data_IF_023336809431
#
_entry.id   IF_023336809431
#
_cell.length_a   1.000
_cell.length_b   1.000
_cell.length_c   1.000
_cell.angle_alpha   90.00
_cell.angle_beta   90.00
_cell.angle_gamma   90.00
#
_symmetry.space_group_name_H-M   'P 1'
#
loop_
_entity.id
_entity.type
_entity.pdbx_description
1 polymer ?
#
# COMPACT_ATOMS: atom_id res chain seq x y z
N UNK A 1 -10.35 13.29 -24.92
CA UNK A 1 -11.12 12.23 -24.52
C UNK A 1 -9.59 11.94 -23.36
N UNK A 2 -10.28 11.67 -22.37
CA UNK A 2 -9.65 10.66 -21.37
C UNK A 2 -9.35 9.03 -22.25
N UNK A 3 -8.52 8.48 -22.68
CA UNK A 3 -8.76 7.28 -23.20
C UNK A 3 -8.34 6.55 -21.85
N UNK A 4 -9.82 5.71 -22.05
CA UNK A 4 -9.35 4.07 -21.10
C UNK A 4 -7.93 3.77 -22.09
N UNK A 5 -6.70 2.95 -21.45
CA UNK A 5 -6.31 2.43 -22.22
C UNK A 5 -6.21 1.23 -22.13
N UNK A 6 -6.56 0.11 -22.96
CA UNK A 6 -6.43 -1.12 -23.47
C UNK A 6 -5.05 -2.08 -23.05
N UNK A 7 -4.58 -2.36 -21.96
CA UNK A 7 -3.31 -2.90 -21.68
C UNK A 7 -3.09 -4.50 -22.28
N UNK A 8 -3.90 -4.65 -23.55
CA UNK A 8 -4.12 -5.65 -23.91
C UNK A 8 -3.66 -5.76 -25.37
N UNK A 9 -3.18 -4.80 -25.93
CA UNK A 9 -2.29 -4.65 -27.31
C UNK A 9 -1.14 -3.73 -26.89
N UNK A 10 -0.36 -4.30 -28.28
CA UNK A 10 1.10 -3.33 -27.78
C UNK A 10 1.84 -3.89 -27.14
N UNK A 11 3.44 -3.49 -26.81
CA UNK A 11 4.93 -4.34 -26.17
C UNK A 11 4.14 -3.53 -24.43
N UNK A 12 4.43 -4.82 -24.33
CA UNK A 12 4.67 -4.91 -23.09
C UNK A 12 5.15 -3.72 -21.93
N UNK A 13 6.41 -3.35 -22.31
CA UNK A 13 7.25 -2.85 -21.43
C UNK A 13 7.05 -1.29 -21.53
N UNK A 14 6.77 -0.37 -22.88
CA UNK A 14 5.96 0.64 -22.71
C UNK A 14 4.76 0.72 -21.94
N UNK A 15 3.63 -0.26 -22.20
CA UNK A 15 2.76 0.39 -21.09
C UNK A 15 2.67 -0.31 -19.91
N UNK A 16 3.71 -0.78 -19.72
CA UNK A 16 3.59 -1.29 -18.14
C UNK A 16 4.35 0.48 -17.63
N UNK A 17 5.29 0.21 -18.25
CA UNK A 17 6.29 1.78 -17.69
C UNK A 17 5.42 2.89 -17.38
N UNK A 18 4.69 3.39 -18.74
CA UNK A 18 3.94 3.99 -18.90
C UNK A 18 2.74 4.37 -17.67
N UNK A 19 2.27 3.44 -17.21
CA UNK A 19 1.25 2.87 -15.89
C UNK A 19 1.77 3.08 -14.66
N UNK A 20 3.30 2.48 -14.75
CA UNK A 20 3.78 2.41 -12.88
C UNK A 20 4.36 3.64 -12.89
N UNK A 21 4.82 5.23 -13.66
CA UNK A 21 5.42 6.32 -13.45
C UNK A 21 4.71 6.68 -12.56
N UNK A 22 3.47 7.41 -13.01
CA UNK A 22 2.47 8.23 -11.99
C UNK A 22 2.25 7.61 -10.78
N UNK A 23 1.89 6.09 -10.93
CA UNK A 23 1.94 5.41 -9.67
C UNK A 23 3.12 5.69 -8.75
N UNK A 24 4.17 5.49 -9.49
CA UNK A 24 5.17 5.69 -8.70
C UNK A 24 5.58 6.99 -7.85
N UNK A 25 5.47 8.16 -8.70
CA UNK A 25 5.04 9.63 -8.11
C UNK A 25 3.56 10.10 -7.18
N UNK A 26 3.10 9.05 -7.66
CA UNK A 26 1.83 8.79 -6.09
C UNK A 26 2.35 8.41 -4.77
N UNK A 27 3.04 7.12 -4.54
CA UNK A 27 3.49 6.59 -3.60
C UNK A 27 4.83 7.50 -2.90
N UNK A 28 5.63 8.26 -3.96
CA UNK A 28 6.98 8.98 -3.21
C UNK A 28 6.33 10.20 -3.08
N UNK A 29 4.90 11.01 -3.64
CA UNK A 29 3.99 12.03 -2.76
C UNK A 29 3.47 11.45 -1.41
N UNK A 30 2.99 10.19 -1.44
CA UNK A 30 2.34 9.88 -0.09
C UNK A 30 3.53 9.74 1.02
N UNK A 31 4.79 9.39 0.73
CA UNK A 31 5.89 8.86 1.88
C UNK A 31 6.16 10.82 1.97
N UNK A 32 6.55 11.26 1.06
CA UNK A 32 6.74 12.69 1.50
C UNK A 32 5.58 13.28 1.86
N UNK A 33 4.76 13.47 2.12
CA UNK A 33 3.38 13.64 2.39
C UNK A 33 3.53 13.52 4.39
N UNK A 34 3.71 12.29 4.65
CA UNK A 34 3.28 11.83 6.01
C UNK A 34 4.96 12.40 6.57
N UNK A 35 6.07 12.68 5.70
CA UNK A 35 6.83 13.08 6.31
C UNK A 35 6.98 14.82 6.63
N UNK A 36 5.83 15.44 5.76
CA UNK A 36 5.44 17.34 6.36
C UNK A 36 4.61 16.93 7.32
N UNK A 37 3.53 16.29 7.00
CA UNK A 37 2.21 15.81 8.38
C UNK A 37 2.92 16.04 9.59
N UNK A 38 4.31 15.12 9.56
CA UNK A 38 4.58 14.67 10.48
C UNK A 38 5.64 15.91 11.22
N UNK A 39 6.09 16.64 10.37
CA UNK A 39 7.37 17.63 10.83
C UNK A 39 6.38 18.97 11.20
N UNK A 40 4.94 19.16 10.63
CA UNK A 40 3.99 20.38 11.11
C UNK A 40 3.68 19.65 12.56
N UNK A 41 3.08 18.44 12.69
CA UNK A 41 2.46 18.54 14.16
C UNK A 41 4.07 18.58 14.92
N UNK A 42 4.91 17.95 14.60
CA UNK A 42 6.26 17.97 15.90
C UNK A 42 6.41 19.38 15.83
N UNK A 43 6.89 19.96 15.04
CA UNK A 43 7.29 21.38 14.94
C UNK A 43 6.37 22.74 15.93
N UNK A 44 5.09 22.62 15.52
CA UNK A 44 4.18 23.61 15.83
C UNK A 44 3.32 22.81 17.54
N UNK A 45 3.21 22.12 17.50
CA UNK A 45 2.54 21.52 18.67
C UNK A 45 3.62 20.47 19.59
N UNK A 46 4.41 20.29 19.35
CA UNK A 46 5.49 19.41 20.16
C UNK A 46 5.62 18.33 20.31
N UNK A 47 6.75 17.56 21.18
CA UNK A 47 7.50 16.43 21.17
C UNK A 47 5.74 15.73 21.72
N UNK A 48 5.21 15.66 22.39
CA UNK A 48 3.85 15.22 22.94
C UNK A 48 2.89 14.81 21.71
N UNK A 49 2.34 15.66 21.04
CA UNK A 49 1.41 15.89 19.97
C UNK A 49 2.29 14.94 18.89
N UNK A 50 3.52 14.99 18.72
CA UNK A 50 4.30 13.57 17.59
C UNK A 50 4.08 12.53 18.35
N UNK A 51 4.76 12.37 19.28
CA UNK A 51 4.08 10.99 20.47
C UNK A 51 2.74 10.26 20.30
N UNK A 52 1.78 11.15 20.07
CA UNK A 52 0.45 10.49 19.97
C UNK A 52 0.24 10.12 18.43
N UNK A 53 0.32 11.31 17.91
CA UNK A 53 0.51 10.70 16.48
C UNK A 53 1.24 9.05 15.51
N UNK A 54 2.61 9.45 16.24
CA UNK A 54 3.30 8.58 16.25
C UNK A 54 2.76 7.00 17.14
N UNK A 55 2.43 7.03 18.10
CA UNK A 55 1.56 5.74 18.60
C UNK A 55 0.33 5.39 18.12
N UNK A 56 -0.20 6.00 17.25
CA UNK A 56 -1.28 5.84 16.49
C UNK A 56 -0.82 5.05 15.18
N UNK A 57 0.26 5.15 15.07
CA UNK A 57 0.66 5.17 13.52
C UNK A 57 0.21 3.14 13.09
N UNK A 58 1.05 2.56 13.99
CA UNK A 58 0.34 1.08 13.87
C UNK A 58 -0.78 0.62 13.38
N UNK A 59 -1.83 1.35 14.39
CA UNK A 59 -3.40 0.78 13.81
C UNK A 59 -3.62 1.38 12.91
N UNK A 60 -3.60 3.08 12.54
CA UNK A 60 -3.90 3.62 11.33
C UNK A 60 -3.32 2.70 10.22
N UNK A 61 -2.35 1.57 10.52
CA UNK A 61 -1.90 1.47 9.01
C UNK A 61 -2.27 0.17 8.89
N UNK A 62 -2.49 -0.31 10.06
CA UNK A 62 -3.50 -1.95 10.04
C UNK A 62 -4.94 -1.77 9.48
N UNK A 63 -5.46 -0.85 9.91
CA UNK A 63 -7.13 -0.13 8.97
C UNK A 63 -7.26 0.36 8.27
N UNK A 64 -6.39 1.52 7.91
CA UNK A 64 -6.49 1.86 6.19
C UNK A 64 -5.30 1.00 5.22
N UNK A 65 -4.40 0.16 5.82
CA UNK A 65 -4.03 -0.98 5.01
C UNK A 65 -5.12 -1.89 4.62
N UNK A 66 -5.83 -2.48 5.50
CA UNK A 66 -6.89 -3.10 5.41
C UNK A 66 -7.55 -2.78 4.02
N UNK A 67 -8.50 -1.66 4.71
CA UNK A 67 -9.06 -1.11 3.22
C UNK A 67 -8.69 -0.75 2.13
N UNK A 68 -7.29 -0.29 1.77
CA UNK A 68 -6.57 0.15 0.63
C UNK A 68 -6.57 -1.49 -0.05
N UNK A 69 -5.91 -2.48 0.85
CA UNK A 69 -5.83 -3.56 -0.21
C UNK A 69 -7.30 -4.27 -0.42
N UNK A 70 -8.78 -4.14 0.71
CA UNK A 70 -10.24 -4.36 0.15
C UNK A 70 -10.25 -3.51 -1.55
N UNK A 71 -10.21 -2.14 -1.46
CA UNK A 71 -10.15 -1.36 -2.47
C UNK A 71 -9.29 -2.02 -3.76
N UNK A 72 -8.44 -2.39 -3.92
CA UNK A 72 -7.29 -2.64 -4.69
C UNK A 72 -7.69 -4.21 -5.15
N UNK A 73 -8.47 -5.07 -4.40
CA UNK A 73 -9.06 -6.14 -4.76
C UNK A 73 -10.30 -5.95 -5.40
N UNK A 74 -11.31 -5.02 -4.98
CA UNK A 74 -12.11 -4.77 -5.47
C UNK A 74 -12.34 -4.13 -7.27
N UNK A 75 -10.87 -3.58 -7.68
CA UNK A 75 -10.66 -2.95 -8.85
C UNK A 75 -10.35 -4.42 -10.04
N UNK A 76 -9.96 -5.93 -9.26
CA UNK A 76 -9.45 -6.58 -10.39
C UNK A 76 -10.50 -7.15 -10.78
N UNK A 77 -11.37 -7.57 -10.61
CA UNK A 77 -13.20 -8.11 -11.42
C UNK A 77 -13.22 -6.93 -12.46
N UNK A 78 -13.26 -5.46 -12.40
CA UNK A 78 -13.58 -4.92 -13.03
C UNK A 78 -12.39 -4.44 -14.12
N UNK A 79 -10.83 -4.68 -14.10
CA UNK A 79 -9.80 -4.73 -14.69
C UNK A 79 -10.03 -5.81 -15.75
N UNK A 80 -10.93 -6.88 -15.32
CA UNK A 80 -10.95 -8.61 -16.04
C UNK A 80 -11.94 -8.23 -16.73
N UNK A 81 -12.95 -7.60 -16.43
CA UNK A 81 -14.04 -7.15 -17.45
C UNK A 81 -14.16 -6.40 -18.44
N UNK A 82 -13.34 -5.24 -17.93
CA UNK A 82 -12.49 -4.35 -18.79
C UNK A 82 -11.96 -4.72 -19.72
N UNK A 83 -10.72 -5.64 -19.68
CA UNK A 83 -10.03 -6.43 -20.98
C UNK A 83 -10.80 -7.66 -21.26
N UNK A 84 -11.91 -8.39 -21.10
CA UNK A 84 -12.97 -8.91 -21.58
C UNK A 84 -13.80 -7.83 -22.63
N UNK A 85 -13.84 -6.85 -22.59
CA UNK A 85 -14.74 -6.00 -23.14
C UNK A 85 -16.42 -6.46 -22.31
N UNK A 86 -16.57 -6.52 -21.56
CA UNK A 86 -17.94 -7.50 -21.24
C UNK A 86 -17.95 -6.10 -19.92
N UNK A 87 -18.47 -4.57 -20.77
CA UNK A 87 -18.83 -3.34 -20.14
C UNK A 87 -20.18 -3.62 -19.03
N UNK A 88 -21.13 -4.24 -19.47
CA UNK A 88 -22.58 -4.49 -18.64
C UNK A 88 -21.53 -4.86 -17.43
N UNK A 89 -20.97 -6.14 -17.31
CA UNK A 89 -21.30 -6.64 -16.11
C UNK A 89 -20.04 -5.89 -15.37
N UNK A 90 -18.66 -5.23 -16.14
CA UNK A 90 -17.68 -4.17 -15.23
C UNK A 90 -18.71 -3.39 -14.80
N UNK A 91 -19.58 -2.59 -15.26
CA UNK A 91 -20.29 -1.35 -14.45
C UNK A 91 -21.21 -2.15 -13.59
N UNK A 92 -21.72 -3.12 -13.29
CA UNK A 92 -21.98 -4.12 -12.16
C UNK A 92 -21.44 -4.10 -11.34
N UNK A 93 -20.19 -4.72 -11.60
CA UNK A 93 -19.19 -4.76 -10.33
C UNK A 93 -18.74 -3.23 -9.82
N UNK A 94 -18.93 -2.29 -10.69
CA UNK A 94 -18.45 -0.72 -9.96
C UNK A 94 -19.63 -0.64 -9.30
N UNK A 95 -20.63 -0.58 -9.52
CA UNK A 95 -21.82 -0.26 -8.58
C UNK A 95 -21.95 -0.75 -7.42
N UNK A 96 -22.07 -2.84 -8.02
CA UNK A 96 -21.88 -3.26 -6.29
C UNK A 96 -20.15 -3.09 -5.45
N UNK A 97 -19.01 -2.53 -6.25
CA UNK A 97 -18.60 -2.41 -5.44
C UNK A 97 -18.99 -0.88 -4.50
N UNK A 98 -19.10 0.24 -4.97
CA UNK A 98 -19.40 0.96 -4.34
C UNK A 98 -20.68 0.59 -3.06
N UNK A 99 -21.49 0.33 -3.44
CA UNK A 99 -22.54 -0.48 -2.35
C UNK A 99 -21.84 -0.40 -0.96
N UNK A 100 -20.93 -2.16 -1.62
CA UNK A 100 -19.76 -2.65 -0.28
C UNK A 100 -18.94 -1.60 0.20
N UNK A 101 -18.34 -0.75 -0.60
CA UNK A 101 -17.49 0.09 0.25
C UNK A 101 -18.39 0.80 1.49
N UNK A 102 -19.60 1.56 1.23
CA UNK A 102 -20.08 2.07 1.51
C UNK A 102 -20.70 1.23 3.57
N UNK A 103 -20.99 0.20 2.90
CA UNK A 103 -21.28 -0.78 3.97
C UNK A 103 -20.19 -0.81 5.08
N UNK A 104 -18.97 -1.49 4.26
CA UNK A 104 -17.81 -1.89 5.04
C UNK A 104 -16.98 -0.47 5.91
N UNK A 105 -17.41 0.52 5.04
CA UNK A 105 -16.63 1.76 5.76
C UNK A 105 -17.37 2.21 6.64
N UNK A 106 -18.58 2.23 6.56
CA UNK A 106 -19.25 2.88 7.94
C UNK A 106 -19.06 1.55 9.11
N UNK A 107 -19.37 0.25 8.61
CA UNK A 107 -19.01 -0.77 9.85
C UNK A 107 -17.56 -0.70 10.54
N UNK A 108 -16.36 -0.09 9.56
CA UNK A 108 -15.47 -0.28 10.17
C UNK A 108 -15.16 1.55 10.98
N UNK A 109 -15.72 2.26 10.70
CA UNK A 109 -15.85 3.36 10.80
C UNK A 109 -16.38 3.25 12.61
N UNK A 110 -17.56 2.43 12.32
CA UNK A 110 -18.25 2.62 13.73
C UNK A 110 -17.44 1.74 14.69
N UNK A 111 -17.20 0.21 14.26
CA UNK A 111 -16.46 -0.64 15.14
C UNK A 111 -15.45 0.13 15.69
N UNK A 112 -14.31 0.38 14.83
CA UNK A 112 -12.93 1.34 15.39
C UNK A 112 -13.22 2.38 16.04
N UNK A 113 -14.17 3.46 15.74
CA UNK A 113 -14.54 4.05 17.08
C UNK A 113 -14.93 3.98 18.35
N UNK A 114 -15.83 3.23 18.58
CA UNK A 114 -16.56 2.27 19.66
C UNK A 114 -15.74 1.97 20.39
N UNK A 115 -14.69 1.51 19.88
CA UNK A 115 -13.62 0.33 20.57
C UNK A 115 -11.74 1.51 20.26
N UNK A 116 -12.70 2.35 20.23
CA UNK A 116 -11.20 3.58 20.38
C UNK A 116 -9.93 3.53 21.01
N UNK A 117 -10.81 4.06 22.17
CA UNK A 117 -10.18 3.80 24.18
C UNK A 117 -9.61 2.52 24.19
N UNK A 118 -10.32 1.53 23.82
CA UNK A 118 -9.76 -0.20 24.06
C UNK A 118 -8.79 -0.30 23.65
N UNK A 119 -8.60 0.46 22.03
CA UNK A 119 -7.33 -0.32 21.37
C UNK A 119 -6.28 0.16 21.81
N UNK A 120 -6.35 1.80 22.37
CA UNK A 120 -5.29 2.47 23.05
C UNK A 120 -4.99 1.79 24.27
N UNK A 121 -5.05 1.74 25.18
CA UNK A 121 -5.33 0.34 26.55
C UNK A 121 -4.76 -0.62 26.16
N UNK A 122 -4.94 -1.38 24.99
CA UNK A 122 -4.53 -2.71 24.96
C UNK A 122 -2.81 -2.13 24.23
N UNK A 123 -2.34 -0.97 23.51
CA UNK A 123 -0.95 -0.81 22.96
C UNK A 123 -0.50 -0.46 24.02
N UNK A 124 -1.02 0.27 25.42
CA UNK A 124 -0.09 0.35 26.82
C UNK A 124 0.34 2.00 26.39
N UNK A 125 -0.74 2.74 25.89
CA UNK A 125 -0.34 4.65 25.52
C UNK A 125 -0.15 4.76 26.84
N UNK A 126 0.96 6.05 27.05
CA UNK A 126 1.44 6.80 27.77
C UNK A 126 0.25 7.34 28.34
N UNK A 127 -0.55 7.73 29.64
CA UNK A 127 -1.34 8.83 30.15
C UNK A 127 -1.34 10.33 29.30
N UNK A 128 0.05 10.80 29.36
CA UNK A 128 0.47 11.94 28.59
C UNK A 128 0.37 12.77 27.56
N UNK A 129 0.21 11.58 26.62
CA UNK A 129 -0.19 11.27 25.08
C UNK A 129 -1.83 10.63 24.62
N UNK A 130 -2.26 9.79 25.54
CA UNK A 130 -3.38 9.04 25.29
C UNK A 130 -4.21 9.92 24.89
N UNK A 131 -4.65 11.26 25.27
CA UNK A 131 -5.91 12.11 24.92
C UNK A 131 -5.95 12.84 23.23
N UNK A 132 -4.51 12.79 23.27
CA UNK A 132 -4.18 13.02 21.73
C UNK A 132 -4.22 11.92 21.27
N UNK A 133 -3.95 10.66 20.99
CA UNK A 133 -3.81 9.93 20.35
C UNK A 133 -5.44 9.14 20.14
N UNK A 134 -5.94 9.61 21.35
CA UNK A 134 -7.26 9.33 21.54
C UNK A 134 -8.66 9.99 20.37
N UNK A 135 -8.19 11.73 20.35
CA UNK A 135 -8.72 12.37 19.38
C UNK A 135 -8.30 12.19 17.71
N UNK A 136 -7.07 12.23 18.11
CA UNK A 136 -6.28 11.44 16.57
C UNK A 136 -6.69 10.53 15.42
N UNK A 137 -7.01 9.32 16.78
CA UNK A 137 -7.50 8.03 15.96
C UNK A 137 -9.01 8.17 15.83
N UNK A 138 -10.01 8.43 16.76
CA UNK A 138 -11.31 8.53 16.26
C UNK A 138 -11.12 9.37 15.77
N UNK A 139 -11.17 10.86 14.94
CA UNK A 139 -11.58 11.02 13.75
C UNK A 139 -11.00 10.60 12.65
N UNK A 140 -9.59 10.27 12.72
CA UNK A 140 -9.35 8.92 11.28
C UNK A 140 -10.17 7.90 11.14
N UNK A 141 -10.96 7.12 12.38
CA UNK A 141 -11.84 6.43 12.15
C UNK A 141 -12.78 6.55 11.59
N UNK A 142 -13.62 7.56 12.01
CA UNK A 142 -15.08 8.70 11.52
C UNK A 142 -14.69 8.88 9.87
N UNK A 143 -13.27 9.29 9.64
CA UNK A 143 -12.70 9.30 8.47
C UNK A 143 -12.67 8.50 7.34
N UNK A 144 -12.36 7.49 8.15
CA UNK A 144 -12.75 5.97 7.34
C UNK A 144 -13.14 5.81 6.00
N UNK A 145 -14.41 6.30 5.73
CA UNK A 145 -15.48 5.91 4.50
C UNK A 145 -14.97 7.49 3.54
N UNK A 146 -14.07 7.76 4.11
CA UNK A 146 -13.54 9.25 2.85
C UNK A 146 -12.67 8.70 2.33
N UNK A 147 -11.78 7.79 3.12
CA UNK A 147 -10.56 7.30 2.69
C UNK A 147 -10.53 5.94 1.68
N UNK A 148 -11.48 5.05 1.92
CA UNK A 148 -12.18 4.13 1.06
C UNK A 148 -12.78 4.46 0.07
N UNK A 149 -13.41 5.22 -0.13
CA UNK A 149 -14.20 5.72 -1.14
C UNK A 149 -13.42 6.05 -2.14
N UNK A 150 -12.91 7.25 -1.40
CA UNK A 150 -11.07 7.86 -2.57
C UNK A 150 -10.37 6.30 -3.33
N UNK A 151 -9.94 5.46 -2.25
CA UNK A 151 -9.38 4.71 -2.93
C UNK A 151 -10.16 3.67 -3.63
N UNK A 152 -11.37 3.52 -3.37
CA UNK A 152 -11.62 3.17 -4.44
C UNK A 152 -12.36 2.86 -6.03
N UNK A 153 -12.35 4.44 -5.70
CA UNK A 153 -12.56 5.10 -6.94
C UNK A 153 -11.29 5.09 -8.16
N UNK A 154 -10.02 5.34 -6.82
CA UNK A 154 -8.47 5.21 -7.49
C UNK A 154 -8.13 3.93 -8.29
N UNK A 155 -8.38 3.15 -7.51
CA UNK A 155 -8.95 1.58 -8.35
C UNK A 155 -9.78 1.41 -9.35
N UNK A 156 -10.71 1.90 -9.17
CA UNK A 156 -11.60 1.49 -10.37
C UNK A 156 -10.93 2.41 -11.67
N UNK A 157 -10.71 3.75 -11.71
CA UNK A 157 -9.80 4.44 -12.40
C UNK A 157 -8.36 3.75 -13.07
N UNK A 158 -7.95 3.16 -12.31
CA UNK A 158 -6.50 2.26 -12.49
C UNK A 158 -7.02 1.03 -12.93
N UNK A 159 -7.98 0.76 -12.89
CA UNK A 159 -8.18 -0.61 -13.62
C UNK A 159 -8.93 -0.44 -15.10
N UNK A 160 -9.53 0.63 -15.24
CA UNK A 160 -9.60 1.09 -16.75
C UNK A 160 -8.09 1.39 -17.60
N UNK A 161 -7.27 1.28 -17.28
CA UNK A 161 -5.76 1.76 -17.59
C UNK A 161 -5.12 2.95 -17.25
N UNK A 162 -5.90 3.95 -16.48
CA UNK A 162 -5.68 5.31 -16.36
C UNK A 162 -5.29 5.57 -14.67
N UNK A 163 -4.08 5.57 -15.13
CA UNK A 163 -2.95 5.68 -13.50
C UNK A 163 -2.59 7.31 -12.98
N UNK A 164 -2.75 8.01 -13.97
CA UNK A 164 -2.69 9.90 -14.28
C UNK A 164 -3.42 10.26 -13.46
N UNK A 165 -4.62 10.11 -13.44
CA UNK A 165 -5.81 10.54 -13.05
C UNK A 165 -6.28 10.57 -11.75
N UNK A 166 -5.50 9.31 -10.73
CA UNK A 166 -5.49 8.89 -8.96
C UNK A 166 -4.53 9.88 -9.03
N UNK A 167 -3.03 10.58 -9.53
CA UNK A 167 -1.83 10.47 -9.16
C UNK A 167 -2.49 12.34 -8.90
N UNK A 168 -3.16 12.47 -9.99
CA UNK A 168 -3.67 14.47 -9.63
C UNK A 168 -4.44 14.62 -8.62
N UNK A 169 -5.86 13.62 -8.18
CA UNK A 169 -6.40 13.55 -7.48
C UNK A 169 -5.61 13.46 -6.09
N UNK A 170 -4.47 12.53 -6.00
CA UNK A 170 -3.58 12.82 -4.54
C UNK A 170 -2.89 13.78 -4.58
N UNK A 171 -2.14 14.40 -5.76
CA UNK A 171 -1.53 15.76 -5.50
C UNK A 171 -2.31 16.52 -4.77
N UNK A 172 -3.89 16.87 -5.14
CA UNK A 172 -4.75 17.55 -5.21
C UNK A 172 -5.10 17.65 -3.17
N UNK A 173 -5.30 16.22 -3.19
CA UNK A 173 -5.91 15.88 -1.39
C UNK A 173 -4.59 16.15 -0.87
N UNK A 174 -2.98 16.34 -0.96
CA UNK A 174 -1.59 16.83 -0.49
C UNK A 174 -1.81 17.79 -0.09
N UNK A 175 -1.78 18.83 -1.26
CA UNK A 175 -1.45 20.49 -1.43
C UNK A 175 -2.98 20.60 -0.04
N UNK A 176 -3.74 20.55 -0.62
CA UNK A 176 -5.29 20.68 0.82
C UNK A 176 -5.21 20.30 1.78
N UNK A 177 -4.60 19.42 2.17
CA UNK A 177 -4.06 18.61 3.57
C UNK A 177 -3.04 19.83 4.03
N UNK A 178 -2.01 20.01 3.39
CA UNK A 178 -1.28 20.40 4.07
C UNK A 178 -1.49 22.23 4.39
N UNK A 179 -2.07 22.44 3.22
CA UNK A 179 -2.87 23.43 3.57
C UNK A 179 -3.48 23.72 5.09
N UNK A 180 -4.80 22.96 4.82
CA UNK A 180 -5.68 22.80 5.98
C UNK A 180 -4.49 22.29 7.15
N UNK A 181 -4.17 21.53 7.57
CA UNK A 181 -3.43 21.28 8.77
C UNK A 181 -2.62 22.72 9.36
N UNK A 182 -1.81 23.86 8.88
CA UNK A 182 -1.68 24.97 8.87
C UNK A 182 -2.61 25.83 9.36
N UNK A 183 -3.58 25.79 8.68
CA UNK A 183 -5.24 26.45 9.00
C UNK A 183 -5.72 25.77 10.25
N UNK A 184 -5.70 24.80 10.71
CA UNK A 184 -6.53 24.06 11.81
C UNK A 184 -5.58 24.07 13.07
N UNK A 185 -4.65 23.70 12.84
CA UNK A 185 -3.49 23.78 14.10
C UNK A 185 -3.04 25.45 14.63
N UNK A 186 -2.15 26.50 13.54
CA UNK A 186 -2.10 27.87 13.81
C UNK A 186 -3.12 28.98 13.63
N UNK A 187 -4.21 28.23 12.97
CA UNK A 187 -5.34 29.38 13.20
C UNK A 187 -6.19 29.06 13.93
N UNK A 188 -7.17 28.19 14.22
CA UNK A 188 -8.14 27.45 14.89
C UNK A 188 -7.77 26.59 16.72
N UNK A 189 -6.25 26.30 16.47
CA UNK A 189 -5.90 26.03 17.89
C UNK A 189 -6.36 24.50 18.02
N UNK A 190 -6.31 23.83 17.25
CA UNK A 190 -7.10 22.63 17.16
C UNK A 190 -6.63 21.44 17.10
N UNK A 191 -4.86 21.60 17.50
CA UNK A 191 -4.14 20.67 17.87
C UNK A 191 -3.98 19.27 16.94
N UNK A 192 -3.55 18.24 17.85
CA UNK A 192 -3.43 16.89 16.87
C UNK A 192 -4.99 16.54 16.24
N UNK A 193 -6.06 16.93 16.96
CA UNK A 193 -7.13 16.39 15.93
C UNK A 193 -7.64 17.23 14.90
N UNK A 194 -6.63 18.69 14.81
CA UNK A 194 -7.03 19.58 13.32
C UNK A 194 -6.03 18.57 12.71
N UNK A 195 -4.79 18.01 12.31
CA UNK A 195 -4.79 17.46 11.40
C UNK A 195 -4.72 15.85 11.20
N UNK A 196 -5.70 15.14 11.87
CA UNK A 196 -6.54 14.36 11.72
C UNK A 196 -7.91 15.03 10.73
N UNK A 197 -8.50 15.96 11.33
CA UNK A 197 -9.65 16.55 9.94
C UNK A 197 -9.10 17.09 9.01
N UNK A 198 -8.20 17.41 8.96
CA UNK A 198 -7.55 18.47 7.54
C UNK A 198 -7.11 16.81 6.58
N UNK A 199 -6.40 15.98 7.35
CA UNK A 199 -6.50 14.70 6.14
C UNK A 199 -8.04 14.21 5.46
N UNK A 200 -8.67 14.09 6.88
CA UNK A 200 -10.48 13.51 6.32
C UNK A 200 -11.02 14.21 5.74
N UNK A 201 -11.05 15.20 5.72
CA UNK A 201 -11.72 16.44 5.01
C UNK A 201 -10.97 16.77 3.58
N UNK A 202 -9.51 16.79 3.38
CA UNK A 202 -8.49 16.97 1.96
C UNK A 202 -8.68 15.10 0.91
N UNK A 203 -9.03 14.08 2.11
CA UNK A 203 -9.55 13.28 1.69
C UNK A 203 -10.78 12.92 0.95
N UNK A 204 -11.77 13.28 1.87
CA UNK A 204 -13.60 13.67 1.30
C UNK A 204 -13.37 14.70 -0.06
N UNK A 205 -12.85 15.46 0.01
CA UNK A 205 -13.29 16.49 -1.11
C UNK A 205 -12.66 15.92 -2.39
N UNK A 206 -11.09 15.22 -2.11
CA UNK A 206 -10.22 14.81 -3.30
C UNK A 206 -11.32 13.51 -4.06
N UNK A 207 -11.90 12.72 -2.97
CA UNK A 207 -13.42 11.93 -3.51
C UNK A 207 -14.37 12.12 -4.39
N UNK A 208 -15.14 12.71 -3.46
CA UNK A 208 -15.94 13.96 -4.55
C UNK A 208 -15.56 13.91 -5.91
N UNK A 209 -14.59 15.08 -5.71
CA UNK A 209 -14.16 14.93 -7.24
C UNK A 209 -13.87 13.99 -8.22
N UNK A 210 -12.88 13.46 -7.27
CA UNK A 210 -12.51 12.31 -8.16
C UNK A 210 -13.83 11.32 -8.77
N UNK A 211 -14.45 10.95 -8.05
CA UNK A 211 -16.48 10.37 -8.72
C UNK A 211 -17.06 11.90 -9.44
N UNK A 212 -16.98 12.91 -9.39
CA UNK A 212 -17.68 13.84 -10.16
C UNK A 212 -16.53 13.73 -11.55
N UNK A 213 -15.76 13.69 -11.50
CA UNK A 213 -14.82 13.09 -12.95
C UNK A 213 -14.80 12.37 -12.86
N UNK A 214 -14.79 11.18 -12.42
CA UNK A 214 -14.51 9.44 -13.16
C UNK A 214 -16.46 9.58 -13.89
N UNK A 215 -17.54 10.16 -13.45
CA UNK A 215 -19.10 10.38 -14.22
C UNK A 215 -18.94 10.87 -15.30
N UNK A 216 -18.39 12.26 -15.43
CA UNK A 216 -18.27 13.23 -16.07
C UNK A 216 -17.45 12.31 -17.42
N UNK A 217 -16.09 12.17 -17.29
CA UNK A 217 -14.96 11.80 -18.18
C UNK A 217 -15.59 10.04 -18.75
N UNK A 218 -15.70 9.49 -18.04
CA UNK A 218 -15.96 7.70 -18.32
C UNK A 218 -17.15 6.84 -18.95
N UNK A 219 -17.59 8.20 -20.12
CA UNK A 219 -18.93 7.30 -20.39
C UNK A 219 -19.08 5.98 -20.19
N UNK A 220 -18.05 4.77 -20.46
CA UNK A 220 -18.23 3.56 -20.06
C UNK A 220 -18.66 2.90 -18.37
N UNK A 221 -18.64 3.90 -17.79
CA UNK A 221 -19.02 3.86 -16.38
C UNK A 221 -20.48 4.16 -16.30
N UNK A 222 -20.62 4.50 -17.14
CA UNK A 222 -22.63 5.02 -16.61
C UNK A 222 -23.45 4.07 -16.59
N UNK A 223 -24.04 3.94 -15.50
CA UNK A 223 -24.75 3.06 -15.52
C UNK A 223 -26.18 2.87 -15.65
N UNK A 224 -26.81 2.04 -16.21
CA UNK A 224 -28.65 1.95 -16.17
C UNK A 224 -29.18 1.83 -14.38
N UNK A 225 -30.80 2.18 -14.89
CA UNK A 225 -31.09 1.89 -12.86
C UNK A 225 -30.98 0.30 -13.17
N UNK A 226 -30.89 -0.52 -13.73
CA UNK A 226 -30.89 -1.97 -13.63
C UNK A 226 -29.25 -2.39 -13.36
N UNK A 227 -28.76 -2.06 -13.95
CA UNK A 227 -27.29 -2.11 -13.46
C UNK A 227 -26.74 -1.89 -11.90
N UNK A 228 -27.98 -0.94 -11.65
CA UNK A 228 -27.39 -0.62 -10.06
C UNK A 228 -27.87 -1.15 -9.02
N UNK A 229 -28.78 -2.39 -9.43
CA UNK A 229 -29.24 -3.07 -8.41
C UNK A 229 -28.20 -3.87 -7.65
N UNK A 230 -28.20 -4.64 -6.09
CA UNK A 230 -27.67 -5.27 -5.34
C UNK A 230 -27.57 -6.66 -6.31
N UNK A 231 -26.48 -7.01 -6.50
CA UNK A 231 -26.21 -8.72 -6.82
C UNK A 231 -25.28 -8.92 -6.08
N UNK A 232 -25.75 -10.30 -5.07
CA UNK A 232 -25.59 -10.98 -4.20
C UNK A 232 -23.92 -11.88 -4.51
N UNK A 233 -24.30 -12.72 -5.67
CA UNK A 233 -23.52 -13.31 -5.99
C UNK A 233 -21.86 -12.26 -6.70
N UNK A 234 -22.03 -11.27 -7.27
CA UNK A 234 -21.25 -10.30 -7.76
C UNK A 234 -20.34 -9.64 -6.40
N UNK A 235 -21.43 -9.44 -5.43
CA UNK A 235 -20.80 -8.92 -4.07
C UNK A 235 -19.67 -9.57 -2.84
N UNK A 236 -20.45 -11.52 -3.57
CA UNK A 236 -19.63 -12.37 -2.95
C UNK A 236 -18.27 -12.47 -3.51
N UNK A 237 -18.19 -12.84 -4.34
CA UNK A 237 -17.00 -12.28 -5.91
C UNK A 237 -16.20 -10.99 -5.35
N UNK A 238 -16.72 -10.11 -5.54
CA UNK A 238 -15.84 -8.83 -4.69
C UNK A 238 -14.86 -9.28 -3.87
N UNK A 239 -16.05 -9.81 -2.22
CA UNK A 239 -15.40 -9.90 -1.53
C UNK A 239 -14.77 -10.72 -1.24
N UNK A 240 -14.62 -11.81 -1.83
CA UNK A 240 -13.82 -13.51 -1.85
C UNK A 240 -12.47 -12.95 -2.76
N UNK A 241 -12.24 -11.62 -3.14
CA UNK A 241 -11.16 -11.02 -3.94
C UNK A 241 -10.49 -9.97 -2.66
N UNK A 242 -11.13 -9.14 -2.50
CA UNK A 242 -10.97 -7.94 -1.78
C UNK A 242 -10.32 -8.16 -0.25
N UNK A 243 -11.42 -9.44 0.66
CA UNK A 243 -10.54 -9.40 2.16
C UNK A 243 -9.44 -10.05 2.15
N UNK A 244 -8.61 -11.13 1.71
CA UNK A 244 -7.68 -11.60 1.41
C UNK A 244 -6.71 -10.59 1.51
N UNK A 245 -6.87 -10.06 0.21
CA UNK A 245 -6.33 -8.58 0.02
C UNK A 245 -6.03 -7.53 0.84
N UNK A 246 -7.15 -7.06 1.70
CA UNK A 246 -7.02 -6.81 2.94
C UNK A 246 -6.12 -7.17 4.16
N UNK A 247 -6.61 -8.33 4.22
CA UNK A 247 -6.14 -9.57 5.18
C UNK A 247 -4.56 -9.72 4.92
N UNK A 248 -4.00 -9.46 3.67
CA UNK A 248 -2.45 -9.58 3.10
C UNK A 248 -1.89 -8.53 4.23
N UNK A 249 -2.19 -7.04 3.91
CA UNK A 249 -1.39 -6.07 4.49
C UNK A 249 -1.59 -6.09 6.04
N UNK A 250 -2.44 -6.41 6.76
CA UNK A 250 -2.86 -6.57 8.40
C UNK A 250 -1.80 -7.81 8.85
N UNK A 251 -1.67 -8.63 8.14
CA UNK A 251 -0.76 -10.09 8.47
C UNK A 251 0.55 -9.54 8.32
N UNK A 252 0.97 -8.72 6.99
CA UNK A 252 2.20 -8.50 6.72
C UNK A 252 2.49 -7.27 7.97
N UNK A 253 1.90 -6.32 8.45
CA UNK A 253 2.03 -5.43 9.36
C UNK A 253 2.40 -6.18 11.30
N UNK A 254 1.47 -7.53 11.28
CA UNK A 254 1.44 -7.90 12.37
C UNK A 254 3.20 -8.58 12.53
N UNK A 255 3.55 -9.21 10.87
CA UNK A 255 5.45 -9.42 11.28
C UNK A 255 6.33 -8.59 11.28
N UNK A 256 6.31 -7.01 10.77
CA UNK A 256 6.80 -5.88 11.34
C UNK A 256 7.16 -5.19 12.68
N UNK A 257 5.58 -5.67 13.24
CA UNK A 257 5.99 -5.38 15.02
C UNK A 257 6.81 -6.24 15.57
N UNK A 258 6.80 -7.57 14.62
CA UNK A 258 7.50 -8.59 15.78
C UNK A 258 8.84 -8.15 15.64
N UNK A 259 9.44 -8.34 14.35
CA UNK A 259 10.61 -7.86 13.95
C UNK A 259 11.19 -6.40 14.62
N UNK A 260 10.47 -5.18 15.06
CA UNK A 260 10.58 -3.48 15.51
C UNK A 260 10.62 -4.46 17.14
N UNK A 261 9.88 -5.26 17.41
CA UNK A 261 9.56 -5.31 18.82
C UNK A 261 11.71 -6.16 19.50
N UNK A 262 11.46 -7.25 18.49
CA UNK A 262 12.70 -7.84 18.97
C UNK A 262 13.87 -6.80 18.75
N UNK A 263 14.10 -6.00 17.65
CA UNK A 263 14.83 -4.70 17.63
C UNK A 263 15.03 -4.02 18.65
N UNK A 264 13.53 -3.36 19.61
CA UNK A 264 13.92 -2.64 20.32
C UNK A 264 14.27 -3.11 21.57
N UNK A 265 13.95 -4.47 21.67
CA UNK A 265 15.18 -5.40 23.06
C UNK A 265 16.81 -4.91 22.79
N UNK A 266 17.22 -4.73 21.50
CA UNK A 266 18.54 -4.23 21.48
C UNK A 266 19.36 -3.27 21.73
N UNK A 267 18.52 -2.19 22.58
CA UNK A 267 18.72 -0.86 23.15
C UNK A 267 18.45 0.72 22.11
N UNK A 268 18.59 1.39 22.35
CA UNK A 268 18.58 2.60 21.83
C UNK A 268 19.39 3.11 20.54
N UNK A 269 20.55 2.64 21.02
CA UNK A 269 20.81 2.86 19.40
C UNK A 269 20.51 2.04 18.20
N UNK A 270 20.36 0.59 18.53
CA UNK A 270 19.45 -0.39 17.32
C UNK A 270 18.43 0.22 16.73
N UNK A 271 17.61 1.04 17.57
CA UNK A 271 16.41 1.19 17.51
C UNK A 271 16.59 2.30 17.00
N UNK A 272 17.15 3.30 16.95
CA UNK A 272 17.35 5.12 16.47
C UNK A 272 18.16 3.80 14.71
N UNK A 273 18.85 3.57 14.59
CA UNK A 273 19.70 2.82 13.07
C UNK A 273 18.41 2.31 12.50
N UNK A 274 17.97 1.31 13.24
CA UNK A 274 16.85 0.76 12.20
C UNK A 274 15.23 1.63 11.49
N UNK A 275 15.14 2.76 12.88
CA UNK A 275 13.89 3.52 12.00
C UNK A 275 14.77 4.55 11.21
N UNK A 276 16.33 5.02 11.22
CA UNK A 276 16.55 5.73 10.11
C UNK A 276 16.77 4.96 8.35
N UNK A 277 17.01 3.62 9.15
CA UNK A 277 17.10 2.85 7.42
C UNK A 277 15.65 2.54 7.12
N UNK A 278 15.21 2.43 7.87
CA UNK A 278 13.19 1.96 7.49
C UNK A 278 13.03 3.03 6.34
N UNK A 279 12.96 4.62 6.68
CA UNK A 279 12.74 5.38 6.38
C UNK A 279 13.30 5.57 5.11
N UNK A 280 14.44 5.87 4.81
CA UNK A 280 15.35 5.88 3.83
C UNK A 280 14.92 4.58 2.78
N UNK A 281 15.16 3.10 3.37
CA UNK A 281 14.16 2.42 2.58
C UNK A 281 12.92 1.97 1.74
N UNK A 282 12.13 2.74 2.56
CA UNK A 282 10.52 3.21 2.33
C UNK A 282 10.60 3.78 0.52
N UNK A 283 11.77 4.57 0.82
CA UNK A 283 11.39 5.55 -0.35
C UNK A 283 12.03 4.87 -1.78
N UNK A 284 13.07 4.35 -1.14
CA UNK A 284 13.32 3.30 -2.28
C UNK A 284 12.68 1.53 -2.81
N UNK A 285 12.09 1.11 -1.90
CA UNK A 285 11.16 0.59 -2.25
C UNK A 285 9.66 0.87 -3.40
N UNK A 286 9.46 2.10 -3.27
CA UNK A 286 8.05 2.94 -3.98
C UNK A 286 8.23 2.11 -5.46
N UNK A 287 9.18 2.04 -5.85
CA UNK A 287 9.37 1.76 -7.49
C UNK A 287 8.80 0.19 -7.61
N UNK A 288 9.08 -0.92 -6.80
CA UNK A 288 9.30 -2.32 -6.70
C UNK A 288 6.95 -2.14 -6.49
N UNK A 289 6.71 -1.64 -5.29
CA UNK A 289 5.66 -1.78 -4.92
C UNK A 289 4.83 -1.25 -6.39
N UNK A 290 5.17 -0.16 -6.95
CA UNK A 290 4.32 0.95 -7.69
C UNK A 290 4.45 -0.33 -9.31
N UNK A 291 5.36 -0.59 -9.45
CA UNK A 291 5.56 -2.02 -10.56
C UNK A 291 4.45 -2.84 -10.16
N UNK A 292 4.23 -3.59 -8.94
CA UNK A 292 3.20 -4.60 -8.59
C UNK A 292 2.27 -4.37 -8.77
N UNK A 293 1.81 -2.95 -8.69
CA UNK A 293 0.31 -2.44 -8.71
C UNK A 293 -0.04 -2.51 -10.18
N UNK A 294 1.31 -1.84 -10.90
CA UNK A 294 0.99 -1.71 -12.85
C UNK A 294 0.71 -3.36 -13.13
N UNK A 295 1.67 -4.25 -12.92
CA UNK A 295 1.35 -5.48 -12.62
C UNK A 295 -0.31 -6.16 -12.65
N UNK A 296 -0.82 -5.87 -11.16
CA UNK A 296 -2.05 -6.14 -10.99
C UNK A 296 -3.01 -5.88 -11.83
N UNK A 297 -3.02 -4.73 -12.78
CA UNK A 297 -4.03 -4.02 -13.62
C UNK A 297 -3.66 -4.64 -15.34
N UNK A 298 -2.30 -4.80 -15.07
CA UNK A 298 -1.86 -5.54 -16.65
C UNK A 298 -2.07 -6.78 -16.79
N UNK A 299 -2.29 -7.85 -15.81
CA UNK A 299 -2.45 -8.97 -15.52
C UNK A 299 -3.66 -9.48 -16.04
N UNK A 300 -4.61 -8.50 -14.97
CA UNK A 300 -6.27 -8.69 -14.98
C UNK A 300 -7.16 -8.70 -16.38
N UNK A 301 -6.31 -7.59 -16.71
CA UNK A 301 -6.95 -6.66 -18.44
C UNK A 301 -6.85 -7.67 -19.18
N UNK A 302 -5.52 -8.36 -19.43
CA UNK A 302 -4.54 -10.04 -20.24
C UNK A 302 -5.47 -10.87 -19.81
N UNK A 303 -5.75 -11.15 -18.44
CA UNK A 303 -6.74 -12.47 -18.28
C UNK A 303 -8.12 -12.76 -18.92
N UNK A 304 -8.68 -11.17 -18.18
CA UNK A 304 -10.05 -11.15 -18.90
C UNK A 304 -10.63 -10.99 -20.57
N UNK A 305 -8.98 -10.48 -21.17
CA UNK A 305 -9.20 -10.64 -22.66
C UNK A 305 -8.76 -11.91 -23.38
N UNK A 306 -8.42 -12.96 -22.66
CA UNK A 306 -8.00 -14.49 -22.77
C UNK A 306 -6.55 -14.55 -23.62
N UNK A 307 -5.44 -13.61 -22.89
CA UNK A 307 -4.49 -13.40 -23.81
C UNK A 307 -3.34 -14.11 -22.81
N UNK A 308 -3.26 -15.21 -21.71
CA UNK A 308 -2.04 -15.35 -20.69
C UNK A 308 -0.64 -15.47 -21.65
N UNK A 309 -0.70 -15.36 -22.73
CA UNK A 309 0.95 -15.21 -23.10
C UNK A 309 1.48 -14.02 -22.97
N UNK A 310 0.47 -12.67 -22.72
CA UNK A 310 1.03 -11.71 -22.52
C UNK A 310 1.03 -11.04 -21.10
N UNK A 311 0.51 -11.93 -20.00
CA UNK A 311 0.69 -12.02 -18.91
C UNK A 311 2.36 -12.75 -18.60
N UNK A 312 2.59 -13.59 -19.24
CA UNK A 312 4.12 -13.68 -18.95
C UNK A 312 5.11 -13.28 -19.35
N UNK A 313 4.75 -12.21 -20.43
CA UNK A 313 5.54 -11.05 -21.36
C UNK A 313 5.31 -10.25 -20.12
N UNK A 314 4.83 -9.55 -19.34
CA UNK A 314 4.47 -8.79 -18.65
C UNK A 314 5.37 -8.85 -17.43
N UNK A 315 5.25 -10.31 -16.87
CA UNK A 315 6.05 -10.58 -15.65
C UNK A 315 7.48 -10.31 -16.63
N UNK A 316 8.02 -10.34 -17.62
CA UNK A 316 9.56 -10.89 -18.11
C UNK A 316 9.99 -9.08 -18.41
N UNK A 317 8.63 -8.17 -18.73
CA UNK A 317 9.01 -6.99 -18.82
C UNK A 317 9.41 -6.39 -17.83
N UNK A 318 8.65 -6.27 -16.48
CA UNK A 318 8.81 -6.00 -14.88
C UNK A 318 9.67 -6.78 -14.95
N UNK A 319 10.51 -7.88 -15.05
CA UNK A 319 11.67 -8.55 -14.29
C UNK A 319 12.64 -7.76 -15.03
N UNK A 320 12.46 -7.40 -15.78
CA UNK A 320 13.93 -6.32 -16.80
C UNK A 320 13.97 -5.04 -16.32
N UNK A 321 12.65 -4.04 -16.10
CA UNK A 321 12.79 -3.34 -15.17
C UNK A 321 13.21 -2.50 -14.08
N UNK A 322 12.42 -4.24 -13.18
CA UNK A 322 13.14 -4.53 -11.89
C UNK A 322 14.42 -4.87 -11.62
N UNK A 323 15.63 -4.92 -12.48
CA UNK A 323 16.60 -5.02 -12.42
C UNK A 323 17.34 -4.35 -12.64
N UNK A 324 17.19 -3.23 -14.07
CA UNK A 324 17.66 -2.19 -14.06
C UNK A 324 17.60 -1.02 -12.88
N UNK A 325 16.52 -0.85 -12.43
CA UNK A 325 16.53 -0.27 -11.14
C UNK A 325 16.77 -0.74 -9.93
N UNK A 326 17.26 -2.10 -9.75
CA UNK A 326 17.96 -2.83 -8.53
C UNK A 326 19.56 -2.24 -8.49
N UNK A 327 19.98 -2.70 -10.20
CA UNK A 327 21.23 -1.85 -10.16
C UNK A 327 21.25 -0.72 -9.81
N UNK A 328 20.48 0.26 -10.13
CA UNK A 328 20.89 1.53 -10.17
C UNK A 328 20.60 2.11 -8.35
N UNK A 329 19.93 1.53 -7.72
CA UNK A 329 20.02 1.18 -5.93
C UNK A 329 21.01 0.82 -5.70
N UNK A 330 21.43 -0.56 -6.12
CA UNK A 330 22.42 -0.88 -5.59
C UNK A 330 23.08 -0.04 -5.13
N UNK A 331 23.87 0.20 -6.44
CA UNK A 331 25.49 1.50 -6.38
C UNK A 331 25.28 3.12 -5.94
N UNK A 332 23.35 3.25 -5.95
CA UNK A 332 23.67 4.61 -5.37
C UNK A 332 23.59 4.22 -3.51
N UNK A 333 23.26 2.92 -3.85
CA UNK A 333 23.10 2.89 -1.68
C UNK A 333 24.66 2.36 -0.76
N UNK A 334 25.17 1.43 -2.37
CA UNK A 334 26.38 0.83 -1.70
C UNK A 334 27.40 2.10 -1.11
N UNK A 335 27.57 3.27 -1.77
CA UNK A 335 28.45 3.98 -1.80
C UNK A 335 28.00 5.23 -0.98
N UNK A 336 25.97 5.60 -1.28
CA UNK A 336 25.42 6.89 -0.48
C UNK A 336 25.23 6.35 0.70
N UNK A 337 24.84 5.33 0.89
CA UNK A 337 23.91 5.06 2.29
C UNK A 337 24.53 6.05 3.59
N UNK A 338 25.57 6.17 3.85
CA UNK A 338 26.29 7.05 4.66
C UNK A 338 25.54 8.26 4.67
N UNK A 339 25.38 9.12 3.58
CA UNK A 339 24.99 10.44 3.13
C UNK A 339 23.49 10.15 3.41
N UNK A 340 23.11 9.43 2.86
CA UNK A 340 21.49 9.74 3.40
C UNK A 340 20.98 8.94 4.79
N UNK A 341 21.58 8.13 5.04
CA UNK A 341 21.72 8.02 6.76
C UNK A 341 21.94 9.80 7.62
N UNK A 342 22.68 10.12 6.84
CA UNK A 342 22.76 11.65 7.76
C UNK A 342 21.80 12.73 7.63
N UNK A 343 20.83 12.11 6.96
CA UNK A 343 19.70 13.52 6.98
C UNK A 343 18.69 12.52 7.98
N UNK A 344 18.94 12.07 8.55
CA UNK A 344 18.03 11.59 10.11
C UNK A 344 19.04 11.47 11.11
N UNK A 345 20.24 11.16 11.17
CA UNK A 345 21.65 10.41 12.41
C UNK A 345 22.16 11.77 12.48
N UNK A 346 23.00 12.22 13.11
CA UNK A 346 23.56 13.35 13.74
C UNK A 346 25.20 12.42 13.63
N UNK A 347 26.17 13.63 12.63
CA UNK A 347 27.50 13.27 12.49
C UNK A 347 28.17 12.16 13.42
N UNK A 348 27.50 12.63 14.77
CA UNK A 348 28.47 12.53 15.81
C UNK A 348 28.59 10.68 16.53
N UNK A 349 27.31 10.58 16.09
CA UNK A 349 26.46 9.07 16.46
C UNK A 349 26.90 8.05 15.76
N UNK A 350 28.38 7.53 15.75
CA UNK A 350 29.19 7.18 14.51
C UNK A 350 28.31 5.12 14.69
N UNK A 351 28.24 5.06 15.96
CA UNK A 351 27.33 3.59 15.86
C UNK A 351 25.94 3.27 15.40
N UNK A 352 25.59 4.35 15.58
CA UNK A 352 23.88 4.56 14.71
C UNK A 352 24.36 4.46 13.33
N UNK A 353 25.12 5.11 12.80
CA UNK A 353 25.20 5.34 11.37
C UNK A 353 25.70 4.19 10.48
N UNK A 354 26.82 3.39 11.68
CA UNK A 354 27.05 2.47 11.03
C UNK A 354 26.21 1.20 10.87
N UNK A 355 25.30 1.23 12.09
CA UNK A 355 24.04 0.27 11.69
C UNK A 355 23.11 0.43 10.81
N UNK A 356 22.70 1.83 10.61
CA UNK A 356 22.09 2.04 9.53
C UNK A 356 22.65 1.81 8.43
N UNK A 357 23.95 2.07 7.73
CA UNK A 357 24.61 1.62 6.76
C UNK A 357 24.52 0.10 6.73
N UNK A 358 24.66 -0.97 7.18
CA UNK A 358 24.79 -2.28 7.17
C UNK A 358 23.34 -2.66 6.73
N UNK A 359 22.83 -1.75 7.48
CA UNK A 359 20.93 -2.15 7.39
C UNK A 359 20.43 -1.84 5.64
N UNK A 360 20.82 -0.72 5.72
CA UNK A 360 20.97 -0.57 4.08
C UNK A 360 21.48 -1.18 2.76
N UNK A 361 22.74 -2.09 3.21
CA UNK A 361 23.31 -2.49 2.69
C UNK A 361 23.06 -4.26 2.36
N UNK A 362 22.76 -4.43 3.37
CA UNK A 362 21.67 -5.88 3.58
C UNK A 362 20.12 -6.19 2.68
N UNK A 363 19.80 -4.82 3.08
CA UNK A 363 18.64 -5.13 2.55
C UNK A 363 18.56 -4.25 1.03
N UNK A 364 19.38 -3.84 0.65
CA UNK A 364 19.24 -3.26 -1.15
C UNK A 364 19.94 -4.48 -1.85
N UNK A 365 21.14 -5.82 -1.28
CA UNK A 365 21.43 -6.58 -2.02
C UNK A 365 20.30 -7.35 -1.98
N UNK A 366 19.23 -7.62 -1.31
CA UNK A 366 17.85 -8.25 -1.36
C UNK A 366 16.83 -7.37 -2.24
N UNK A 367 17.04 -6.58 -2.55
CA UNK A 367 15.84 -6.17 -3.47
C UNK A 367 15.73 -6.60 -4.79
N UNK A 368 16.03 -7.29 -5.75
CA UNK A 368 15.84 -8.27 -6.46
C UNK A 368 14.99 -9.39 -6.13
N UNK A 369 14.90 -9.92 -4.89
CA UNK A 369 14.28 -11.20 -4.32
C UNK A 369 12.85 -10.20 -3.87
N UNK A 370 12.91 -9.10 -3.54
CA UNK A 370 11.64 -8.10 -3.11
C UNK A 370 10.99 -7.53 -4.56
N UNK A 371 11.82 -7.35 -5.40
CA UNK A 371 11.21 -7.00 -6.58
C UNK A 371 10.51 -8.18 -7.31
N UNK A 372 10.76 -9.64 -7.02
CA UNK A 372 10.68 -10.91 -7.64
C UNK A 372 9.16 -10.93 -7.08
N UNK A 373 9.20 -10.85 -5.45
CA UNK A 373 7.68 -10.86 -4.86
C UNK A 373 6.82 -10.00 -5.77
N UNK A 374 7.06 -8.48 -5.38
CA UNK A 374 5.99 -7.68 -5.98
C UNK A 374 5.66 -8.36 -7.22
N UNK A 375 6.27 -8.47 -8.38
CA UNK A 375 5.71 -8.71 -9.75
C UNK A 375 4.98 -10.18 -9.63
N UNK A 376 5.25 -11.24 -8.94
CA UNK A 376 4.65 -12.35 -9.14
C UNK A 376 3.31 -12.22 -8.16
N UNK A 377 3.12 -11.67 -6.95
CA UNK A 377 2.34 -11.26 -6.16
C UNK A 377 1.12 -10.87 -6.59
N UNK A 378 1.47 -9.49 -7.69
CA UNK A 378 1.01 -8.61 -8.01
C UNK A 378 -0.43 -9.57 -9.14
N UNK A 379 0.44 -10.02 -9.67
CA UNK A 379 0.06 -10.99 -10.75
C UNK A 379 -1.15 -11.88 -10.30
N UNK A 380 -0.54 -12.65 -9.77
CA UNK A 380 -1.30 -13.36 -9.12
C UNK A 380 -2.62 -13.14 -8.48
N UNK A 381 -2.48 -11.90 -8.08
CA UNK A 381 -3.72 -10.87 -7.33
C UNK A 381 -4.43 -10.89 -8.24
N UNK A 382 -4.11 -9.83 -9.90
CA UNK A 382 -4.84 -9.37 -10.59
C UNK A 382 -5.29 -10.59 -11.83
N UNK A 383 -5.01 -11.98 -11.95
CA UNK A 383 -5.33 -12.80 -12.61
C UNK A 383 -6.99 -13.17 -11.46
N UNK A 384 -6.84 -13.24 -10.23
CA UNK A 384 -7.76 -13.37 -9.03
C UNK A 384 -7.85 -14.20 -8.18
N UNK A 385 -6.48 -14.85 -8.21
CA UNK A 385 -5.83 -15.96 -6.70
C UNK A 385 -5.57 -15.12 -5.92
N UNK A 386 -5.95 -13.80 -5.27
CA UNK A 386 -5.61 -13.45 -3.78
C UNK A 386 -5.56 -14.24 -2.77
N UNK A 387 -6.34 -15.92 -2.29
CA UNK A 387 -5.85 -16.10 -1.71
C UNK A 387 -4.65 -16.87 -1.63
N UNK A 388 -4.08 -17.00 -2.74
CA UNK A 388 -2.44 -17.64 -2.78
C UNK A 388 -1.69 -16.47 -2.15
N UNK A 389 -1.76 -15.00 -2.94
CA UNK A 389 -1.06 -13.97 -2.29
C UNK A 389 -0.73 -13.50 -1.13
N UNK A 390 -2.28 -13.95 -0.43
CA UNK A 390 -2.53 -13.89 0.92
C UNK A 390 -1.95 -14.63 1.99
N UNK A 391 -1.86 -15.67 1.61
CA UNK A 391 -0.74 -16.77 2.07
C UNK A 391 0.70 -16.73 1.73
N UNK A 392 1.15 -16.04 0.74
CA UNK A 392 2.68 -15.36 0.54
C UNK A 392 2.89 -14.27 1.81
N UNK A 393 2.05 -13.28 2.15
CA UNK A 393 1.98 -12.76 3.37
C UNK A 393 2.03 -13.58 4.79
N UNK A 394 1.60 -14.09 5.00
CA UNK A 394 1.59 -15.01 5.87
C UNK A 394 3.05 -16.19 5.77
N UNK A 395 3.21 -16.39 5.07
CA UNK A 395 5.25 -16.75 4.85
C UNK A 395 6.02 -15.59 5.40
N UNK A 396 5.37 -14.82 4.70
CA UNK A 396 6.42 -13.61 5.32
C UNK A 396 6.36 -13.11 6.84
N UNK A 397 5.07 -13.02 7.63
CA UNK A 397 5.18 -13.32 8.79
C UNK A 397 5.73 -14.30 9.48
N UNK A 398 5.68 -15.37 9.11
CA UNK A 398 5.92 -16.57 9.97
C UNK A 398 8.29 -16.15 10.08
N UNK A 399 8.17 -16.33 9.05
CA UNK A 399 9.73 -15.86 8.52
C UNK A 399 10.18 -14.62 9.13
N UNK A 400 9.64 -13.61 9.32
CA UNK A 400 9.74 -12.71 10.10
C UNK A 400 9.64 -12.69 12.08
N UNK A 401 8.31 -13.51 12.24
CA UNK A 401 8.40 -14.37 13.82
C UNK A 401 9.83 -15.26 13.88
N UNK A 402 10.36 -16.06 12.85
CA UNK A 402 11.14 -17.20 13.39
C UNK A 402 13.14 -16.22 13.63
N UNK A 403 12.86 -15.20 12.49
CA UNK A 403 14.10 -14.39 12.57
C UNK A 403 14.11 -13.62 13.89
N UNK A 404 12.87 -13.19 14.62
CA UNK A 404 12.43 -12.20 15.67
C UNK A 404 12.90 -13.18 17.09
N UNK A 405 13.01 -14.29 17.12
CA UNK A 405 12.75 -15.35 17.71
C UNK A 405 13.81 -15.99 18.27
N UNK A 406 14.27 -16.76 17.00
CA UNK A 406 15.38 -17.41 16.92
C UNK A 406 16.88 -16.49 16.43
N UNK A 407 16.88 -16.02 16.31
CA UNK A 407 17.86 -15.34 15.12
C UNK A 407 18.44 -14.00 16.23
N UNK A 408 17.69 -13.16 16.44
CA UNK A 408 18.18 -11.74 16.94
C UNK A 408 18.71 -11.92 18.17
N UNK A 409 18.38 -13.00 19.14
CA UNK A 409 18.89 -13.44 20.60
C UNK A 409 20.05 -14.28 20.48
N UNK A 410 20.53 -14.42 19.10
CA UNK A 410 21.90 -15.17 18.97
C UNK A 410 22.98 -14.09 18.07
N UNK A 411 21.92 -13.54 17.22
CA UNK A 411 23.03 -12.61 16.31
C UNK A 411 23.17 -11.00 16.23
N UNK A 412 22.19 -10.57 17.40
CA UNK A 412 21.86 -9.03 17.49
C UNK A 412 21.21 -8.84 16.16
N UNK A 413 21.53 -7.22 16.09
CA UNK A 413 20.97 -6.36 15.15
C UNK A 413 21.22 -6.90 13.78
N UNK A 414 22.77 -7.62 13.65
CA UNK A 414 22.97 -8.53 12.18
C UNK A 414 21.50 -9.27 12.22
N UNK A 415 21.01 -10.11 12.77
CA UNK A 415 19.37 -11.05 12.85
C UNK A 415 18.79 -10.11 12.13
N UNK A 416 18.30 -8.82 12.72
CA UNK A 416 17.35 -7.56 12.24
C UNK A 416 17.56 -7.38 11.24
N UNK A 417 18.94 -6.98 10.72
CA UNK A 417 19.35 -6.38 9.43
C UNK A 417 18.73 -7.64 8.28
N UNK A 418 18.80 -8.92 8.25
CA UNK A 418 17.81 -9.96 8.00
C UNK A 418 16.52 -10.80 7.93
N UNK A 419 16.09 -9.92 8.88
CA UNK A 419 14.38 -10.09 8.72
C UNK A 419 13.63 -9.76 7.76
N UNK A 420 13.76 -8.83 7.23
CA UNK A 420 12.95 -8.45 5.43
C UNK A 420 13.13 -9.87 4.68
N UNK A 421 14.54 -9.67 4.15
CA UNK A 421 15.31 -10.33 3.30
C UNK A 421 15.01 -11.66 3.55
N UNK A 422 15.10 -12.29 4.26
CA UNK A 422 14.27 -13.80 5.01
C UNK A 422 12.89 -13.94 4.90
N UNK A 423 12.24 -12.70 4.68
CA UNK A 423 10.60 -13.02 4.82
C UNK A 423 10.49 -12.48 3.05
N UNK A 424 11.22 -11.94 2.06
CA UNK A 424 10.80 -12.09 0.70
C UNK A 424 11.17 -13.29 0.59
N UNK A 425 12.83 -13.85 1.11
CA UNK A 425 13.08 -15.45 0.21
C UNK A 425 11.59 -16.52 0.68
N UNK A 426 11.30 -16.33 1.76
CA UNK A 426 9.89 -17.40 2.14
C UNK A 426 9.41 -17.55 0.92
N UNK A 427 8.70 -15.93 0.93
CA UNK A 427 7.05 -16.03 0.06
C UNK A 427 8.02 -16.04 -1.40
N UNK A 428 8.42 -15.71 -1.81
CA UNK A 428 8.85 -16.36 -3.22
C UNK A 428 9.32 -17.72 -3.41
N UNK A 429 9.59 -18.34 -2.08
CA UNK A 429 9.81 -19.53 -2.35
C UNK A 429 8.06 -20.21 -2.17
N UNK A 430 7.55 -19.43 -1.84
CA UNK A 430 5.92 -19.93 -1.71
C UNK A 430 5.12 -19.71 -3.19
N UNK A 431 5.29 -18.13 -3.58
CA UNK A 431 5.04 -17.29 -4.67
C UNK A 431 4.84 -18.07 -6.41
N UNK A 432 6.59 -18.34 -6.22
CA UNK A 432 7.44 -19.19 -7.65
C UNK A 432 6.38 -20.17 -7.99
N UNK A 433 5.97 -21.38 -7.01
CA UNK A 433 5.25 -22.53 -7.15
C UNK A 433 3.93 -22.10 -7.45
N UNK A 434 3.36 -21.44 -6.81
CA UNK A 434 1.79 -20.53 -7.13
C UNK A 434 1.65 -20.01 -8.14
N UNK A 435 2.61 -19.45 -8.24
CA UNK A 435 2.65 -18.42 -10.23
C UNK A 435 2.72 -19.65 -11.12
N UNK A 436 3.57 -20.53 -10.91
CA UNK A 436 3.57 -21.63 -11.97
C UNK A 436 2.02 -22.47 -12.39
N UNK A 437 1.62 -22.74 -10.85
CA UNK A 437 0.31 -23.34 -10.84
C UNK A 437 -0.78 -22.83 -11.26
N UNK A 438 -0.65 -21.28 -11.30
CA UNK A 438 -1.56 -20.27 -11.54
C UNK A 438 -1.83 -20.27 -13.31
N UNK A 439 -0.73 -19.94 -13.97
CA UNK A 439 -0.28 -20.12 -14.87
C UNK A 439 -0.52 -21.13 -16.07
N UNK A 440 -0.18 -22.30 -15.35
CA UNK A 440 -0.40 -23.34 -15.80
C UNK A 440 -1.93 -23.64 -16.25
N UNK A 441 -2.66 -23.13 -15.01
CA UNK A 441 -4.42 -23.52 -15.48
C UNK A 441 -5.04 -22.56 -16.11
N UNK A 442 -4.33 -21.21 -16.02
CA UNK A 442 -5.00 -20.43 -17.10
C UNK A 442 -4.77 -20.73 -18.52
N UNK A 443 -3.82 -21.59 -19.11
CA UNK A 443 -3.26 -21.82 -20.33
C UNK A 443 -3.90 -23.01 -20.62
N UNK A 444 -4.36 -24.42 -19.90
CA UNK A 444 -5.10 -25.01 -19.60
C UNK A 444 -6.97 -24.35 -19.87
N UNK A 445 -7.32 -23.52 -18.81
CA UNK A 445 -8.67 -22.98 -19.46
C UNK A 445 -8.52 -22.47 -20.89
N UNK A 446 -7.55 -21.80 -21.64
CA UNK A 446 -7.70 -21.22 -22.97
C UNK A 446 -7.59 -22.30 -24.46
N UNK A 447 -7.49 -23.52 -23.77
CA UNK A 447 -7.21 -24.61 -24.70
C UNK A 447 -8.93 -25.37 -24.80
N UNK A 448 -9.35 -25.25 -23.57
CA UNK A 448 -11.05 -26.07 -23.93
C UNK A 448 -12.27 -24.76 -23.91
#
# INVERSE_FOLDING_TARGET
MATSREMTEGRALPLIFNFTLPLLLGNLLQQTYSLVDAAIVGRFLGINALASVGASTSVVFLILGFCNGCCGGFGIPVAQKFGARDYVTMRRYVAVSLQLAAVMSVVIAVVTSIYCADILHMMSTPENIFTGAYYYLLVTFIGVPFTFFYNLLSSIIRALGDSKTPFWFLLLSTVLNILLDLFYILVLGWGVAGAAIATVFSQGVSAILCYIYMMRRFDILKTTPAERKFDGALARTLMYIGVPMGLQFSITAIGSIMLQSANNALGTACVAAFTAAMRIKMFFMCPFESLGMAMATYSGQNYGAGKPERIWMGVKASALMMIVYWAFTFCVLMFGARTFALLFVDASELEILKNTELFLHISVSFFPVLGLLCILQYTIQGVGYTNLAMLSGVSEMIARILVSLLAVPAFGYLAVCFGDPTAWIFADAFLIPAFIYVYRRILRMKKN
#
